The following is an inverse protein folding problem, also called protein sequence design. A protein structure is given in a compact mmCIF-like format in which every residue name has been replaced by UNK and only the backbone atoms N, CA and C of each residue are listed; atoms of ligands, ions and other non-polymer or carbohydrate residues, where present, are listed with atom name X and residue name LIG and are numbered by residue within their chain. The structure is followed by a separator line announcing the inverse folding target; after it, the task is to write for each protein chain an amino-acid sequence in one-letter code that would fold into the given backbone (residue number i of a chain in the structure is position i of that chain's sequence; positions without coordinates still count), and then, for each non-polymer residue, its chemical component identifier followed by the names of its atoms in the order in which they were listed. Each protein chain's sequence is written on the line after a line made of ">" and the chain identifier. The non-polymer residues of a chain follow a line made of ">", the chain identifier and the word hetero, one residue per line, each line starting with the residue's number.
data_IF_478170861684
#
_entry.id   IF_478170861684
#
_cell.length_a   1.000
_cell.length_b   1.000
_cell.length_c   1.000
_cell.angle_alpha   90.00
_cell.angle_beta   90.00
_cell.angle_gamma   90.00
#
_symmetry.space_group_name_H-M   'P 1'
#
loop_
_entity.id
_entity.type
_entity.pdbx_description
1 polymer ?
#
# COMPACT_ATOMS: atom_id res chain seq x y z
N UNK A 1 11.39 20.79 15.54
CA UNK A 1 10.26 20.60 16.77
C UNK A 1 9.33 19.61 16.13
N UNK A 2 9.14 18.84 16.90
CA UNK A 2 8.37 17.66 17.20
C UNK A 2 6.85 17.80 16.04
N UNK A 3 6.49 16.96 15.46
CA UNK A 3 5.27 16.98 14.96
C UNK A 3 3.96 16.35 15.68
N UNK A 4 4.33 15.61 16.21
CA UNK A 4 3.79 14.42 16.61
C UNK A 4 4.04 14.47 18.59
N UNK A 5 3.47 14.36 19.61
CA UNK A 5 2.78 14.14 20.94
C UNK A 5 2.64 12.99 20.68
N UNK A 6 2.28 11.80 20.73
CA UNK A 6 1.50 11.01 21.30
C UNK A 6 2.96 9.83 20.98
N UNK A 7 4.01 9.61 20.07
CA UNK A 7 4.82 9.12 20.08
C UNK A 7 6.24 9.66 20.77
N UNK A 8 7.12 8.92 21.41
CA UNK A 8 8.24 9.23 22.29
C UNK A 8 9.49 9.62 20.63
N UNK A 9 10.13 10.51 21.03
CA UNK A 9 10.92 10.81 19.98
C UNK A 9 12.39 9.89 19.38
N UNK A 10 12.48 9.15 20.76
CA UNK A 10 13.58 7.98 20.80
C UNK A 10 12.75 6.65 19.51
N UNK A 11 12.43 6.83 19.23
CA UNK A 11 11.55 5.67 18.21
C UNK A 11 11.48 6.15 16.96
N UNK A 12 12.63 7.90 16.40
CA UNK A 12 12.61 8.05 15.12
C UNK A 12 14.06 8.18 15.04
N UNK A 13 14.71 8.25 14.12
CA UNK A 13 15.70 8.68 13.84
C UNK A 13 16.18 10.11 13.71
N UNK A 14 17.05 10.94 13.65
CA UNK A 14 17.09 12.77 14.22
C UNK A 14 17.56 12.97 12.37
N UNK A 15 17.72 12.09 11.51
CA UNK A 15 18.45 12.01 10.28
C UNK A 15 17.94 11.35 9.64
N UNK A 16 17.69 10.97 7.96
CA UNK A 16 17.75 9.98 7.30
C UNK A 16 18.89 9.26 7.03
N UNK A 17 19.16 7.95 7.84
CA UNK A 17 20.51 8.06 7.61
C UNK A 17 21.20 6.63 6.67
N UNK A 18 22.14 7.21 6.36
CA UNK A 18 23.08 6.43 5.05
C UNK A 18 23.13 4.85 5.11
N UNK A 19 23.61 4.57 6.09
CA UNK A 19 23.52 3.23 6.71
C UNK A 19 22.63 2.67 7.52
N UNK A 20 22.25 1.41 7.48
CA UNK A 20 20.86 0.75 7.99
C UNK A 20 21.04 1.16 9.78
N UNK A 21 19.85 1.82 10.31
CA UNK A 21 20.37 1.70 11.66
C UNK A 21 19.33 1.13 12.92
N UNK A 22 18.53 -0.23 12.15
CA UNK A 22 17.86 -0.83 12.93
C UNK A 22 16.65 -0.42 13.70
N UNK A 23 16.11 0.63 13.23
CA UNK A 23 15.05 1.69 13.71
C UNK A 23 13.62 0.70 12.63
N UNK A 24 12.75 0.51 12.80
CA UNK A 24 11.33 0.04 11.93
C UNK A 24 9.90 0.97 12.43
N UNK A 25 9.07 1.04 11.69
CA UNK A 25 7.58 1.46 11.96
C UNK A 25 7.08 0.35 11.39
N UNK A 26 5.77 0.14 11.32
CA UNK A 26 5.11 -1.37 10.72
C UNK A 26 3.84 -0.73 10.84
N UNK A 27 3.07 -0.76 9.56
CA UNK A 27 1.86 -0.09 9.71
C UNK A 27 0.71 -1.00 9.37
N UNK A 28 0.45 -1.74 10.75
CA UNK A 28 -0.83 -2.66 10.33
C UNK A 28 -2.09 -2.28 9.52
N UNK A 29 -2.20 -2.06 8.17
CA UNK A 29 -3.06 -2.40 7.35
C UNK A 29 -3.95 -3.45 7.12
N UNK A 30 -5.63 -3.25 6.91
CA UNK A 30 -6.64 -3.82 6.70
C UNK A 30 -7.35 -3.18 5.11
N UNK A 31 -6.83 -3.71 4.04
CA UNK A 31 -7.21 -3.29 2.83
C UNK A 31 -8.58 -3.93 2.43
N UNK A 32 -9.61 -3.02 2.42
CA UNK A 32 -11.31 -3.22 2.42
C UNK A 32 -11.53 -3.25 0.75
N UNK A 33 -12.02 -4.04 -0.17
CA UNK A 33 -12.47 -3.77 -1.07
C UNK A 33 -13.63 -2.48 -1.10
N UNK A 34 -13.89 -1.96 -1.63
CA UNK A 34 -15.37 -1.04 -1.56
C UNK A 34 -16.00 -0.96 -3.01
N UNK A 35 -15.29 -1.91 -4.16
CA UNK A 35 -16.08 -1.93 -5.30
C UNK A 35 -15.27 -3.22 -6.08
N UNK A 36 -15.06 -3.15 -7.38
CA UNK A 36 -14.33 -4.35 -8.12
C UNK A 36 -13.24 -4.18 -8.50
N UNK A 37 -12.12 -3.68 -7.86
CA UNK A 37 -10.32 -4.01 -8.36
C UNK A 37 -10.25 -5.23 -9.03
N UNK A 38 -9.30 -4.62 -10.18
CA UNK A 38 -8.66 -5.74 -10.64
C UNK A 38 -7.20 -6.33 -9.92
N UNK A 39 -6.55 -6.95 -9.43
CA UNK A 39 -5.24 -7.33 -9.18
C UNK A 39 -4.69 -8.65 -10.06
N UNK A 40 -4.33 -7.66 -11.44
CA UNK A 40 -3.87 -9.12 -11.92
C UNK A 40 -3.08 -8.72 -12.77
N UNK A 41 -2.27 -9.95 -13.34
CA UNK A 41 -1.02 -9.86 -13.91
C UNK A 41 -1.42 -10.74 -15.36
N UNK A 42 -0.74 -10.36 -16.81
CA UNK A 42 -0.40 -10.66 -17.83
C UNK A 42 -2.01 -11.60 -18.31
N UNK A 43 -3.28 -10.24 -18.01
CA UNK A 43 -4.97 -10.81 -17.75
C UNK A 43 -5.42 -11.64 -16.58
N UNK A 44 -4.40 -12.33 -16.18
CA UNK A 44 -5.72 -13.38 -14.78
C UNK A 44 -5.18 -12.39 -13.57
N UNK A 45 -6.44 -12.73 -12.51
CA UNK A 45 -6.33 -12.38 -11.49
C UNK A 45 -5.03 -13.24 -10.71
N UNK A 46 -4.56 -12.54 -9.62
CA UNK A 46 -3.08 -12.87 -8.89
C UNK A 46 -3.85 -13.94 -8.32
N UNK A 47 -3.01 -15.34 -7.96
CA UNK A 47 -3.68 -15.85 -7.09
C UNK A 47 -2.03 -16.40 -6.23
N UNK A 48 -2.09 -17.42 -4.88
CA UNK A 48 -1.26 -18.35 -4.15
C UNK A 48 -2.09 -19.14 -3.61
N UNK A 49 -1.62 -20.19 -4.20
CA UNK A 49 -1.29 -21.42 -2.97
C UNK A 49 -1.35 -21.72 -1.93
N UNK A 50 -1.54 -21.38 -0.83
CA UNK A 50 -1.25 -21.25 0.78
C UNK A 50 -2.51 -22.44 1.86
N UNK A 51 -1.46 -22.45 3.23
CA UNK A 51 -2.74 -22.83 4.15
C UNK A 51 -3.44 -21.67 4.72
N UNK A 52 -4.50 -22.58 4.75
CA UNK A 52 -5.28 -21.37 5.47
C UNK A 52 -5.87 -21.00 6.53
N UNK A 53 -4.96 -21.91 7.42
CA UNK A 53 -4.38 -21.10 9.21
C UNK A 53 -2.72 -21.43 9.33
N UNK A 54 -2.65 -20.66 10.49
CA UNK A 54 -1.23 -21.08 10.85
C UNK A 54 -1.24 -22.85 11.32
N UNK A 55 -2.53 -23.21 12.27
CA UNK A 55 -2.82 -24.17 12.60
C UNK A 55 -3.93 -25.03 11.48
N UNK A 56 -5.01 -24.54 10.83
CA UNK A 56 -5.30 -25.50 9.78
C UNK A 56 -4.70 -25.05 8.33
N UNK A 57 -4.22 -26.33 8.50
CA UNK A 57 -3.30 -26.87 7.08
C UNK A 57 -4.00 -27.36 5.87
N UNK A 58 -5.18 -26.65 6.12
CA UNK A 58 -5.94 -26.96 4.57
C UNK A 58 -5.47 -25.85 3.63
N UNK A 59 -5.20 -26.60 2.16
CA UNK A 59 -4.83 -25.71 1.04
C UNK A 59 -5.38 -24.92 0.32
N UNK A 60 -5.53 -23.56 0.23
CA UNK A 60 -6.58 -22.37 -0.35
C UNK A 60 -5.89 -22.07 -1.20
N UNK A 61 -6.74 -21.49 -2.45
CA UNK A 61 -6.16 -20.47 -3.62
C UNK A 61 -6.44 -19.20 -2.61
N UNK A 62 -5.53 -18.14 -2.57
CA UNK A 62 -6.09 -17.04 -2.09
C UNK A 62 -5.61 -15.80 -3.25
N UNK A 63 -6.79 -15.00 -3.19
CA UNK A 63 -6.23 -13.13 -4.15
C UNK A 63 -5.11 -12.61 -3.33
N UNK A 64 -4.07 -12.48 -4.48
CA UNK A 64 -2.79 -11.62 -3.85
C UNK A 64 -2.47 -10.66 -4.53
N UNK A 65 -2.55 -9.13 -3.76
CA UNK A 65 -2.00 -8.27 -4.28
C UNK A 65 -0.44 -7.99 -3.57
N UNK A 66 0.02 -8.00 -5.01
CA UNK A 66 1.61 -7.44 -5.11
C UNK A 66 2.23 -6.57 -4.82
N UNK A 67 3.29 -6.02 -4.29
CA UNK A 67 3.89 -5.13 -3.52
C UNK A 67 3.84 -4.21 -4.79
N UNK A 68 4.19 -4.15 -5.97
CA UNK A 68 3.87 -2.85 -6.95
C UNK A 68 2.27 -2.23 -6.95
N UNK A 69 1.68 -3.02 -6.55
CA UNK A 69 -0.16 -2.77 -7.00
C UNK A 69 -0.08 -1.58 -5.63
N UNK A 70 0.23 -1.92 -5.17
CA UNK A 70 -0.20 -1.01 -3.66
C UNK A 70 0.76 -0.21 -3.04
N UNK A 71 2.34 -0.13 -3.16
CA UNK A 71 3.18 0.61 -3.27
C UNK A 71 2.72 2.16 -4.29
N UNK A 72 3.25 1.51 -5.55
CA UNK A 72 2.41 2.47 -6.69
C UNK A 72 1.65 3.63 -6.67
N UNK A 73 0.47 3.00 -6.40
CA UNK A 73 -0.60 4.53 -5.82
C UNK A 73 -0.49 5.17 -4.83
N UNK A 74 0.28 4.52 -3.70
CA UNK A 74 0.68 5.51 -2.65
C UNK A 74 1.40 6.20 -2.85
N UNK A 75 2.21 6.17 -3.88
CA UNK A 75 3.70 6.66 -4.33
C UNK A 75 3.11 8.06 -5.01
N UNK A 76 2.34 7.70 -5.89
CA UNK A 76 1.34 8.67 -6.87
C UNK A 76 0.81 9.68 -6.42
N UNK A 77 0.15 9.20 -4.68
CA UNK A 77 -0.87 10.37 -4.02
C UNK A 77 0.41 11.11 -3.37
N UNK A 78 1.22 10.37 -3.18
CA UNK A 78 2.55 11.20 -1.95
C UNK A 78 2.97 12.42 -3.17
N UNK A 79 3.30 11.76 -4.02
CA UNK A 79 3.45 13.08 -5.40
C UNK A 79 2.71 14.18 -6.20
N UNK A 80 1.69 13.52 -6.12
CA UNK A 80 -0.07 14.91 -5.95
C UNK A 80 0.59 15.80 -5.26
N UNK A 81 0.47 15.19 -4.20
CA UNK A 81 0.49 16.12 -2.69
C UNK A 81 2.10 17.31 -2.81
N UNK A 82 2.85 16.45 -3.64
CA UNK A 82 4.12 17.15 -3.29
C UNK A 82 4.02 18.24 -4.41
N UNK A 83 3.75 18.45 -5.59
CA UNK A 83 3.20 19.19 -7.03
C UNK A 83 2.16 20.37 -6.66
N UNK A 84 1.39 19.41 -5.60
CA UNK A 84 0.10 20.75 -5.57
C UNK A 84 0.45 21.78 -4.56
N UNK A 85 1.82 21.33 -3.40
CA UNK A 85 2.51 22.53 -2.88
C UNK A 85 3.78 22.92 -3.19
N UNK A 86 3.77 22.82 -4.29
CA UNK A 86 5.25 23.45 -5.34
C UNK A 86 6.57 23.07 -4.70
N UNK A 87 6.62 21.62 -4.09
CA UNK A 87 7.92 21.21 -3.61
C UNK A 87 8.47 20.26 -4.39
N UNK A 88 7.79 19.67 -5.85
CA UNK A 88 8.03 19.18 -6.87
C UNK A 88 8.05 19.55 -7.99
N UNK A 89 8.60 20.13 -8.90
CA UNK A 89 7.73 20.35 -10.11
C UNK A 89 7.45 18.65 -11.14
N UNK A 90 6.54 18.81 -11.94
CA UNK A 90 6.12 17.77 -12.84
C UNK A 90 7.16 17.00 -13.64
N UNK A 91 7.67 18.30 -14.40
CA UNK A 91 8.92 18.09 -15.57
C UNK A 91 10.00 17.72 -15.03
N UNK A 92 10.45 17.68 -13.35
CA UNK A 92 11.72 17.13 -13.01
C UNK A 92 11.56 15.48 -12.17
N UNK A 93 10.42 15.47 -12.08
CA UNK A 93 10.63 13.99 -11.64
C UNK A 93 8.99 13.30 -12.06
N UNK A 94 9.15 12.67 -12.93
CA UNK A 94 8.15 11.98 -13.91
C UNK A 94 8.28 10.30 -13.35
N UNK A 95 7.70 9.85 -12.91
CA UNK A 95 7.32 8.39 -11.96
C UNK A 95 7.89 7.36 -13.26
N UNK A 96 8.72 6.42 -13.45
CA UNK A 96 9.29 5.26 -14.56
C UNK A 96 9.52 6.30 -15.48
N UNK A 97 10.07 7.61 -15.47
CA UNK A 97 10.71 7.94 -16.81
C UNK A 97 11.71 9.02 -16.53
N UNK A 98 12.02 9.79 -15.21
CA UNK A 98 12.97 10.84 -14.68
C UNK A 98 12.64 10.66 -12.79
N UNK A 99 14.01 10.80 -12.56
CA UNK A 99 13.76 11.28 -10.86
C UNK A 99 14.42 12.50 -10.82
N UNK A 100 14.15 12.88 -9.63
CA UNK A 100 14.70 14.42 -9.41
C UNK A 100 16.13 13.82 -8.30
N UNK A 101 15.97 12.44 -7.82
CA UNK A 101 16.47 12.30 -6.82
C UNK A 101 16.91 12.88 -5.56
N UNK A 102 16.35 13.46 -5.08
CA UNK A 102 16.25 14.57 -3.87
C UNK A 102 15.30 14.66 -2.97
N UNK A 103 13.72 14.26 -3.44
CA UNK A 103 12.34 14.71 -2.93
C UNK A 103 12.16 13.44 -2.10
N UNK A 104 11.36 13.57 -1.07
CA UNK A 104 10.74 12.64 0.13
C UNK A 104 10.38 11.29 -0.77
N UNK A 105 9.84 11.50 -2.41
CA UNK A 105 9.06 9.77 -2.95
C UNK A 105 10.25 9.30 -3.08
N UNK A 106 11.37 10.10 -3.55
CA UNK A 106 12.49 9.40 -4.18
C UNK A 106 13.53 8.70 -3.38
N UNK A 107 13.75 9.67 -1.82
CA UNK A 107 14.55 8.74 -0.87
C UNK A 107 13.93 8.04 -0.19
N UNK A 108 12.76 8.32 0.08
CA UNK A 108 11.77 7.72 0.97
C UNK A 108 10.89 5.97 0.20
N UNK A 109 10.74 5.88 -1.09
CA UNK A 109 10.79 5.33 -1.81
C UNK A 109 11.74 4.66 -2.74
N UNK A 110 12.85 5.12 -2.42
CA UNK A 110 13.77 4.40 -4.04
C UNK A 110 13.35 4.96 -5.04
N UNK A 111 14.72 4.96 -5.72
CA UNK A 111 15.10 4.79 -7.25
C UNK A 111 16.16 4.04 -7.75
N UNK A 112 15.75 3.92 -9.12
CA UNK A 112 16.80 2.99 -10.16
C UNK A 112 17.18 3.87 -11.29
N UNK A 113 18.02 4.95 -11.12
CA UNK A 113 18.18 5.57 -12.86
C UNK A 113 19.50 4.56 -13.15
N UNK A 114 19.84 3.90 -14.06
CA UNK A 114 20.82 3.22 -14.45
C UNK A 114 21.98 3.45 -14.11
N UNK A 115 23.01 3.86 -14.75
CA UNK A 115 24.63 4.13 -14.45
C UNK A 115 24.41 5.35 -13.79
N UNK A 116 23.36 5.96 -13.33
CA UNK A 116 23.78 7.58 -12.74
C UNK A 116 23.34 7.04 -10.87
N UNK A 117 23.01 6.27 -10.77
CA UNK A 117 22.67 5.83 -9.50
C UNK A 117 21.25 4.82 -8.92
N UNK A 118 21.63 4.53 -7.88
CA UNK A 118 20.16 3.65 -7.02
C UNK A 118 20.16 4.04 -5.62
N UNK A 119 18.69 4.15 -5.49
CA UNK A 119 18.64 4.54 -3.84
C UNK A 119 17.53 3.30 -3.31
N UNK A 120 18.13 2.78 -2.76
CA UNK A 120 16.89 1.21 -2.52
C UNK A 120 16.06 2.14 -1.48
N UNK A 121 14.80 1.50 -1.49
CA UNK A 121 13.38 1.56 -1.14
C UNK A 121 13.80 1.41 0.83
N UNK A 122 13.21 2.21 1.36
CA UNK A 122 13.09 2.14 3.25
C UNK A 122 12.04 2.07 3.48
N UNK A 123 11.01 2.06 1.99
CA UNK A 123 9.50 1.55 2.33
C UNK A 123 9.10 0.35 1.85
N UNK A 124 9.58 -0.84 2.89
CA UNK A 124 9.47 -2.60 2.07
C UNK A 124 7.76 -2.54 2.42
N UNK A 125 6.85 -3.24 1.04
CA UNK A 125 5.75 -3.78 1.17
C UNK A 125 6.04 -4.94 0.12
N UNK A 126 5.18 -6.31 1.18
CA UNK A 126 4.91 -7.38 0.63
C UNK A 126 3.67 -7.63 0.05
N UNK A 127 3.59 -9.13 -0.40
CA UNK A 127 2.22 -9.39 -0.94
C UNK A 127 1.22 -9.58 0.00
N UNK A 128 0.47 -9.07 0.00
CA UNK A 128 -1.00 -8.86 0.51
C UNK A 128 -1.80 -9.76 0.17
N UNK A 129 -2.82 -11.40 0.99
CA UNK A 129 -3.40 -11.99 0.97
C UNK A 129 -4.52 -11.65 1.16
N UNK A 130 -5.78 -12.31 0.33
CA UNK A 130 -7.17 -12.37 0.93
C UNK A 130 -7.63 -12.97 1.92
N UNK A 131 -8.04 -12.88 3.20
CA UNK A 131 -8.93 -13.73 3.90
C UNK A 131 -9.45 -15.20 3.83
N UNK A 132 -10.09 -14.90 2.96
CA UNK A 132 -11.15 -15.78 2.16
C UNK A 132 -10.31 -16.32 0.51
N UNK A 133 -10.89 -17.45 0.40
CA UNK A 133 -10.61 -18.44 -0.85
C UNK A 133 -10.70 -17.65 -2.27
N UNK A 134 -10.19 -17.40 -2.71
CA UNK A 134 -10.34 -17.53 -4.03
C UNK A 134 -11.80 -17.40 -5.46
N UNK A 135 -12.05 -18.83 -4.84
CA UNK A 135 -13.76 -18.73 -5.13
C UNK A 135 -14.79 -18.23 -4.38
N UNK A 136 -14.72 -18.03 -3.39
CA UNK A 136 -15.40 -16.98 -2.79
C UNK A 136 -15.67 -15.23 -3.11
N UNK A 137 -14.07 -14.91 -3.31
CA UNK A 137 -13.55 -13.50 -3.57
C UNK A 137 -14.00 -13.22 -5.08
N UNK A 138 -13.97 -13.78 -5.85
CA UNK A 138 -13.92 -13.21 -7.45
C UNK A 138 -15.48 -13.33 -7.71
N UNK A 139 -15.25 -12.39 -8.80
CA UNK A 139 -17.14 -12.43 -10.04
C UNK A 139 -16.32 -12.29 -10.93
N UNK A 140 -16.50 -13.48 -12.26
CA UNK A 140 -16.58 -12.98 -13.31
C UNK A 140 -17.62 -12.03 -14.17
N UNK A 141 -17.28 -11.11 -14.74
CA UNK A 141 -18.27 -9.76 -15.90
C UNK A 141 -17.84 -10.83 -17.14
N UNK A 142 -19.30 -10.43 -17.71
CA UNK A 142 -18.91 -10.47 -19.01
C UNK A 142 -19.68 -9.13 -19.37
N UNK A 143 -18.54 -8.24 -19.83
CA UNK A 143 -19.06 -6.76 -19.96
C UNK A 143 -19.66 -6.71 -21.77
N UNK A 144 -20.70 -6.50 -21.60
CA UNK A 144 -20.89 -6.35 -23.07
C UNK A 144 -20.76 -4.76 -23.86
N UNK A 145 -20.20 -4.49 -24.67
CA UNK A 145 -19.97 -3.41 -25.32
C UNK A 145 -21.03 -3.19 -26.25
N UNK A 146 -21.90 -2.36 -26.25
CA UNK A 146 -23.12 -1.83 -27.12
C UNK A 146 -22.98 -1.00 -28.00
N UNK A 147 -23.57 -0.63 -29.21
CA UNK A 147 -23.36 0.78 -30.27
C UNK A 147 -23.82 1.69 -29.09
N UNK A 148 -23.35 2.59 -29.87
CA UNK A 148 -23.88 4.37 -29.93
C UNK A 148 -25.18 4.64 -29.55
N UNK A 149 -26.13 2.98 -30.25
CA UNK A 149 -27.43 3.71 -29.81
C UNK A 149 -27.90 2.97 -29.15
N UNK A 150 -27.34 2.37 -27.97
CA UNK A 150 -27.09 1.25 -26.41
C UNK A 150 -27.78 -0.15 -26.67
N UNK A 151 -28.06 -0.27 -28.18
CA UNK A 151 -27.95 -1.87 -27.98
C UNK A 151 -26.66 -3.20 -28.74
N UNK A 152 -26.94 -4.05 -28.70
CA UNK A 152 -25.97 -5.11 -28.66
C UNK A 152 -26.01 -5.52 -30.22
N UNK A 153 -26.91 -5.28 -31.35
CA UNK A 153 -27.28 -5.33 -32.60
C UNK A 153 -26.92 -3.68 -32.95
N UNK A 154 -26.01 -4.09 -34.30
CA UNK A 154 -25.76 -3.29 -35.35
C UNK A 154 -27.10 -2.82 -36.01
N UNK A 155 -27.16 -1.80 -36.74
CA UNK A 155 -28.39 -1.04 -37.27
C UNK A 155 -27.42 -0.72 -38.70
N UNK A 156 -26.10 -1.30 -39.11
CA UNK A 156 -25.55 -1.24 -40.72
C UNK A 156 -24.72 0.41 -40.30
N UNK A 157 -24.22 0.11 -38.65
CA UNK A 157 -23.19 1.39 -38.57
C UNK A 157 -22.07 0.80 -39.79
N UNK A 158 -20.84 1.99 -39.63
CA UNK A 158 -20.23 1.66 -40.92
C UNK A 158 -19.08 0.46 -40.71
N UNK A 159 -18.87 -0.66 -41.38
CA UNK A 159 -18.48 -2.05 -41.34
C UNK A 159 -19.25 -2.61 -40.84
N UNK A 160 -20.39 -2.48 -40.46
CA UNK A 160 -21.55 -3.77 -39.53
C UNK A 160 -22.84 -4.39 -40.45
N UNK A 161 -23.02 -5.27 -40.54
CA UNK A 161 -24.49 -5.65 -41.51
C UNK A 161 -25.54 -5.71 -39.77
N UNK A 162 -26.59 -5.01 -40.39
CA UNK A 162 -27.62 -4.91 -39.74
C UNK A 162 -28.02 -6.23 -38.71
N UNK A 163 -28.32 -5.86 -37.54
CA UNK A 163 -28.71 -7.62 -36.78
C UNK A 163 -27.36 -7.85 -36.32
N UNK A 164 -26.13 -7.38 -36.88
CA UNK A 164 -24.84 -7.80 -36.35
C UNK A 164 -24.52 -7.72 -34.75
N UNK A 165 -24.54 -8.46 -33.94
CA UNK A 165 -24.28 -8.80 -32.46
C UNK A 165 -23.00 -8.04 -32.16
N UNK A 166 -22.74 -7.25 -31.41
CA UNK A 166 -21.21 -6.93 -31.37
C UNK A 166 -20.25 -8.08 -30.26
N UNK A 167 -19.45 -8.49 -31.13
CA UNK A 167 -18.80 -9.76 -30.60
C UNK A 167 -17.69 -9.66 -29.60
N UNK A 168 -17.46 -8.06 -28.90
CA UNK A 168 -16.79 -7.19 -28.06
C UNK A 168 -17.33 -7.67 -26.76
N UNK A 169 -17.28 -8.96 -26.27
CA UNK A 169 -17.53 -9.39 -25.07
C UNK A 169 -16.30 -10.02 -24.59
N UNK A 170 -15.96 -8.87 -23.50
CA UNK A 170 -15.07 -9.47 -22.75
C UNK A 170 -15.93 -9.88 -21.10
N UNK A 171 -14.64 -11.16 -21.20
CA UNK A 171 -14.80 -11.99 -19.55
C UNK A 171 -13.58 -11.58 -18.54
N UNK A 172 -13.95 -11.02 -17.93
CA UNK A 172 -13.06 -10.73 -17.26
C UNK A 172 -13.40 -10.91 -15.83
N UNK A 173 -12.60 -11.46 -14.86
CA UNK A 173 -12.69 -11.87 -13.44
C UNK A 173 -12.28 -10.96 -12.42
N UNK A 174 -13.42 -10.22 -11.92
CA UNK A 174 -12.82 -9.14 -10.51
C UNK A 174 -13.26 -9.75 -9.13
N UNK A 175 -12.32 -9.10 -8.26
CA UNK A 175 -12.42 -9.31 -7.16
C UNK A 175 -13.67 -8.41 -6.38
N UNK A 176 -14.60 -9.00 -5.45
CA UNK A 176 -15.66 -8.89 -5.17
C UNK A 176 -15.38 -7.39 -3.99
N UNK A 177 -16.53 -6.91 -3.60
CA UNK A 177 -16.66 -5.96 -2.57
C UNK A 177 -16.44 -7.00 -1.49
N UNK A 178 -15.89 -5.80 -0.24
CA UNK A 178 -15.62 -6.66 1.53
C UNK A 178 -14.67 -8.14 1.20
N UNK A 179 -14.03 -8.11 0.48
CA UNK A 179 -12.91 -8.82 0.59
C UNK A 179 -11.26 -8.06 1.54
N UNK A 180 -11.04 -8.65 2.30
CA UNK A 180 -9.92 -8.26 3.07
C UNK A 180 -8.48 -8.50 2.73
N UNK A 181 -7.60 -7.63 2.77
CA UNK A 181 -6.18 -8.20 2.62
C UNK A 181 -5.60 -7.35 3.83
N UNK A 182 -5.01 -8.33 4.62
CA UNK A 182 -3.84 -7.62 5.31
C UNK A 182 -2.85 -7.59 5.04
N UNK A 183 -2.43 -6.18 5.10
CA UNK A 183 -0.90 -6.04 4.87
C UNK A 183 -0.14 -4.95 6.27
N UNK A 184 1.05 -5.53 6.29
CA UNK A 184 1.99 -4.68 6.71
C UNK A 184 3.33 -4.27 6.07
N UNK A 185 3.27 -2.65 5.97
CA UNK A 185 3.83 -1.88 5.18
C UNK A 185 4.96 -1.82 6.50
N UNK A 186 6.43 -1.85 6.14
CA UNK A 186 7.28 -1.35 6.91
C UNK A 186 8.26 -0.62 6.27
N UNK A 187 8.06 0.38 7.39
CA UNK A 187 9.01 1.92 6.83
C UNK A 187 10.81 1.65 7.88
N UNK A 188 12.09 1.54 7.09
CA UNK A 188 13.27 1.54 8.09
C UNK A 188 13.58 2.64 8.15
N UNK A 189 14.76 2.75 9.33
CA UNK A 189 14.62 3.96 9.80
C UNK A 189 14.25 5.13 9.81
N UNK A 190 13.25 4.97 10.39
CA UNK A 190 11.81 6.08 10.21
C UNK A 190 12.16 7.36 10.77
N UNK A 191 12.52 8.48 9.86
CA UNK A 191 12.29 9.84 10.77
C UNK A 191 11.08 10.05 10.82
N UNK A 192 10.99 11.25 11.92
CA UNK A 192 9.19 11.36 12.21
C UNK A 192 8.56 12.15 11.11
N UNK A 193 9.10 12.57 10.72
CA UNK A 193 8.57 13.52 8.81
C UNK A 193 8.45 12.19 8.06
N UNK A 194 9.09 11.03 7.63
CA UNK A 194 9.12 9.99 6.38
C UNK A 194 7.88 9.08 7.12
N UNK A 195 8.08 9.26 8.35
CA UNK A 195 7.02 8.12 9.33
C UNK A 195 5.48 8.99 8.86
N UNK A 196 5.50 9.60 8.70
CA UNK A 196 3.98 10.77 8.52
C UNK A 196 3.90 11.08 7.34
N UNK A 197 4.63 10.88 6.29
CA UNK A 197 4.71 11.11 4.58
C UNK A 197 3.95 9.61 4.56
N UNK A 198 4.64 8.36 4.73
CA UNK A 198 4.10 7.48 4.20
C UNK A 198 2.74 7.03 5.17
N UNK A 199 2.60 7.52 6.33
CA UNK A 199 1.02 7.26 6.99
C UNK A 199 0.31 7.84 5.97
N UNK A 200 0.46 8.77 5.75
CA UNK A 200 -0.41 9.87 4.65
C UNK A 200 -0.92 9.53 3.32
N UNK A 201 0.30 8.92 3.16
CA UNK A 201 0.07 8.23 1.43
C UNK A 201 -0.46 7.61 1.23
N UNK A 202 -0.54 6.34 2.48
CA UNK A 202 -1.81 5.20 2.89
C UNK A 202 -3.08 5.25 3.22
N UNK A 203 -3.27 6.45 4.34
CA UNK A 203 -4.55 6.89 4.72
C UNK A 203 -5.04 7.65 3.29
N UNK A 204 -4.69 8.30 2.51
CA UNK A 204 -5.45 9.33 1.35
C UNK A 204 -5.53 8.22 0.10
N UNK A 205 -4.87 7.11 -0.24
CA UNK A 205 -4.70 6.16 -1.40
C UNK A 205 -6.62 5.66 -1.44
N UNK A 206 -7.05 5.52 -2.29
CA UNK A 206 -8.31 5.00 -2.39
C UNK A 206 -8.39 4.44 -3.55
N UNK A 207 -7.63 4.34 -4.31
CA UNK A 207 -8.16 3.59 -5.85
C UNK A 207 -6.60 2.80 -5.82
N UNK A 208 -6.85 1.23 -6.16
CA UNK A 208 -5.96 0.40 -6.24
C UNK A 208 -6.27 -0.67 -7.46
N UNK A 209 -5.31 -1.19 -8.45
CA UNK A 209 -5.52 -1.90 -8.95
C UNK A 209 -5.25 -1.44 -10.72
N UNK A 210 -5.92 -2.08 -11.70
CA UNK A 210 -6.36 -1.62 -12.99
C UNK A 210 -7.46 -0.74 -13.32
N UNK A 211 -7.27 -0.32 -14.18
CA UNK A 211 -8.89 0.20 -14.69
C UNK A 211 -9.35 1.15 -13.03
N UNK A 212 -8.82 1.73 -12.54
CA UNK A 212 -9.05 2.96 -11.35
C UNK A 212 -9.71 3.93 -12.06
N UNK A 213 -10.34 4.43 -13.02
CA UNK A 213 -11.12 5.89 -13.13
C UNK A 213 -12.70 5.25 -13.07
N UNK A 214 -13.08 3.43 -13.34
CA UNK A 214 -13.95 3.15 -13.51
C UNK A 214 -14.09 2.25 -12.23
N UNK A 215 -13.12 1.26 -11.72
CA UNK A 215 -13.74 0.57 -10.26
C UNK A 215 -12.39 0.97 -9.34
N UNK A 216 -12.12 -0.25 -8.78
CA UNK A 216 -10.69 -0.03 -7.45
C UNK A 216 -10.99 0.58 -6.53
N UNK A 217 -11.98 1.24 -6.12
CA UNK A 217 -12.25 1.90 -4.69
C UNK A 217 -11.76 0.87 -3.45
N UNK A 218 -10.80 1.11 -2.77
CA UNK A 218 -10.39 0.12 -1.50
C UNK A 218 -9.90 1.20 -0.56
N UNK A 219 -10.61 0.84 0.75
CA UNK A 219 -10.29 1.77 2.11
C UNK A 219 -8.99 0.83 2.25
N UNK A 220 -8.08 1.50 3.25
CA UNK A 220 -7.25 1.45 3.91
C UNK A 220 -8.07 1.73 5.54
N UNK A 221 -7.99 0.54 6.27
CA UNK A 221 -7.85 0.46 7.13
C UNK A 221 -6.67 -0.07 8.12
N UNK A 222 -6.26 1.34 9.03
CA UNK A 222 -5.42 1.39 9.88
C UNK A 222 -5.77 0.56 11.52
N UNK A 223 -5.09 -0.31 11.76
CA UNK A 223 -5.44 -1.04 12.96
C UNK A 223 -4.08 -0.86 14.43
N UNK A 224 -2.61 -0.18 13.71
CA UNK A 224 -1.91 -0.32 14.62
C UNK A 224 -0.46 0.23 14.39
N UNK A 225 0.21 0.79 14.74
CA UNK A 225 1.71 0.96 14.34
C UNK A 225 2.66 0.44 15.25
N UNK A 226 3.38 -0.68 14.76
CA UNK A 226 4.42 -0.78 15.56
C UNK A 226 5.96 -1.03 15.46
N UNK A 227 6.54 -0.08 16.59
CA UNK A 227 7.68 0.41 16.34
C UNK A 227 8.95 -1.10 16.91
N UNK A 228 9.80 -0.95 16.45
CA UNK A 228 10.92 -2.09 16.74
C UNK A 228 12.47 -2.29 16.11
N UNK A 229 12.78 -3.10 16.62
CA UNK A 229 14.72 -3.08 16.04
C UNK A 229 14.81 -3.93 15.28
N UNK A 230 13.84 -4.83 14.80
CA UNK A 230 13.81 -5.44 14.11
C UNK A 230 12.55 -5.72 12.45
N UNK A 231 12.39 -6.82 11.73
CA UNK A 231 10.99 -7.11 10.78
C UNK A 231 10.01 -7.89 11.58
N UNK A 232 8.72 -7.52 11.95
CA UNK A 232 7.97 -8.45 12.36
C UNK A 232 7.45 -9.71 11.99
N UNK A 233 6.41 -10.40 11.48
CA UNK A 233 6.01 -11.56 11.42
C UNK A 233 5.33 -10.84 10.13
N UNK A 234 5.19 -11.74 8.98
CA UNK A 234 5.08 -11.27 7.55
C UNK A 234 3.32 -11.34 7.48
N UNK A 235 2.70 -11.08 6.25
CA UNK A 235 1.74 -10.81 5.85
C UNK A 235 1.05 -12.01 5.64
N UNK A 236 1.40 -12.79 5.62
CA UNK A 236 0.77 -14.29 5.28
C UNK A 236 0.59 -14.88 6.53
N UNK A 237 1.13 -14.81 7.37
CA UNK A 237 1.52 -15.66 8.63
C UNK A 237 0.67 -15.14 9.34
N UNK A 238 0.27 -13.09 9.22
CA UNK A 238 -0.92 -12.33 10.01
C UNK A 238 -2.24 -12.87 9.73
N UNK A 239 -2.19 -12.97 7.90
CA UNK A 239 -3.20 -13.35 7.08
C UNK A 239 -4.04 -14.91 7.81
N UNK A 240 -3.09 -15.35 8.08
CA UNK A 240 -3.57 -17.34 8.62
C UNK A 240 -4.03 -17.48 9.74
N UNK A 241 -3.65 -16.57 10.79
CA UNK A 241 -3.31 -16.20 12.10
C UNK A 241 -4.90 -15.68 12.28
N UNK A 242 -5.26 -14.86 11.28
CA UNK A 242 -6.55 -14.12 11.63
C UNK A 242 -7.55 -15.44 10.76
N UNK A 243 -7.34 -15.73 9.81
CA UNK A 243 -8.28 -16.85 9.27
C UNK A 243 -8.51 -18.19 10.37
N UNK A 244 -7.33 -18.43 11.09
CA UNK A 244 -7.65 -19.19 12.39
C UNK A 244 -8.50 -19.25 13.63
N UNK A 245 -8.84 -17.54 13.91
CA UNK A 245 -9.15 -16.77 14.67
C UNK A 245 -10.52 -16.84 14.51
N UNK A 246 -11.16 -16.15 13.10
CA UNK A 246 -11.94 -16.22 12.70
C UNK A 246 -12.84 -17.65 12.65
N UNK A 247 -11.90 -18.53 12.11
CA UNK A 247 -12.96 -19.85 12.39
C UNK A 247 -12.90 -20.57 13.64
N UNK A 248 -12.12 -20.40 14.54
CA UNK A 248 -12.49 -20.50 16.09
C UNK A 248 -13.92 -19.99 16.53
N UNK A 249 -14.16 -18.58 16.08
CA UNK A 249 -15.43 -17.92 16.44
C UNK A 249 -16.42 -18.36 15.35
N UNK A 250 -16.21 -19.34 14.54
CA UNK A 250 -17.67 -19.53 13.35
C UNK A 250 -17.72 -18.29 12.56
N UNK A 251 -17.15 -17.33 12.34
CA UNK A 251 -17.17 -15.90 11.65
C UNK A 251 -17.08 -15.98 10.17
N UNK A 252 -16.35 -17.20 9.60
CA UNK A 252 -16.00 -17.79 8.40
C UNK A 252 -17.25 -18.23 7.93
N UNK A 253 -18.27 -17.47 7.61
CA UNK A 253 -19.32 -18.08 7.21
C UNK A 253 -19.53 -17.78 5.42
N UNK A 254 -19.46 -19.02 4.93
CA UNK A 254 -19.33 -19.40 3.32
C UNK A 254 -20.44 -18.51 2.54
N UNK A 255 -21.48 -18.20 2.79
CA UNK A 255 -22.73 -17.77 2.40
C UNK A 255 -22.92 -15.96 1.97
N UNK A 256 -21.89 -15.61 2.97
CA UNK A 256 -21.66 -13.84 3.39
C UNK A 256 -20.55 -13.67 2.93
N UNK A 257 -20.50 -12.19 3.20
CA UNK A 257 -19.15 -11.50 2.89
C UNK A 257 -18.83 -10.94 4.48
N UNK A 258 -17.81 -11.35 4.99
CA UNK A 258 -16.95 -11.14 6.11
C UNK A 258 -17.66 -10.08 6.56
N UNK A 259 -17.85 -10.16 7.89
CA UNK A 259 -18.25 -8.98 9.07
C UNK A 259 -16.89 -8.16 9.36
N UNK A 260 -17.15 -7.02 9.18
CA UNK A 260 -15.71 -5.64 9.19
C UNK A 260 -15.47 -6.00 10.12
N UNK A 261 -16.21 -5.84 11.62
CA UNK A 261 -15.81 -5.64 12.90
C UNK A 261 -15.59 -6.72 13.30
N UNK A 262 -15.94 -8.19 13.15
CA UNK A 262 -15.22 -9.19 13.27
C UNK A 262 -13.74 -10.02 12.75
N UNK A 263 -13.46 -9.00 11.37
CA UNK A 263 -12.75 -9.40 10.86
C UNK A 263 -11.12 -8.30 12.03
N UNK A 264 -12.20 -6.81 12.20
CA UNK A 264 -11.20 -5.89 12.94
C UNK A 264 -10.75 -6.64 14.13
N UNK A 265 -11.41 -7.19 14.34
CA UNK A 265 -11.42 -7.85 16.02
C UNK A 265 -9.91 -8.92 16.34
N UNK A 266 -10.50 -10.20 14.68
CA UNK A 266 -9.57 -10.83 14.51
C UNK A 266 -8.35 -10.42 14.07
N UNK A 267 -8.16 -9.70 13.83
CA UNK A 267 -6.85 -8.76 12.78
C UNK A 267 -6.23 -8.62 14.30
N UNK A 268 -6.93 -7.77 15.53
CA UNK A 268 -5.66 -7.18 16.45
C UNK A 268 -5.89 -8.21 17.81
N UNK A 269 -7.04 -9.24 17.59
CA UNK A 269 -6.24 -10.16 18.34
C UNK A 269 -4.94 -11.43 18.00
N UNK A 270 -5.28 -11.11 16.64
CA UNK A 270 -4.11 -12.03 15.79
C UNK A 270 -2.25 -11.52 15.75
N UNK A 271 -2.78 -10.13 15.66
CA UNK A 271 -1.20 -9.26 15.83
C UNK A 271 -0.55 -9.73 16.94
N UNK A 272 -1.54 -9.17 18.05
CA UNK A 272 -1.59 -9.10 19.80
C UNK A 272 -0.40 -10.34 19.91
N UNK A 273 -1.28 -11.44 19.47
CA UNK A 273 -0.70 -12.96 19.63
C UNK A 273 0.78 -13.64 19.04
N UNK A 274 0.66 -12.87 17.59
CA UNK A 274 2.48 -12.40 17.14
C UNK A 274 3.40 -12.35 17.76
N UNK A 275 3.21 -10.74 17.69
CA UNK A 275 3.66 -9.82 18.50
C UNK A 275 4.46 -10.50 19.66
N UNK A 276 3.72 -11.57 20.82
CA UNK A 276 3.81 -11.60 22.16
C UNK A 276 5.03 -13.11 22.01
N UNK A 277 5.20 -13.78 20.91
CA UNK A 277 5.99 -14.61 20.20
C UNK A 277 7.38 -13.80 19.61
N UNK A 278 7.52 -12.73 19.43
CA UNK A 278 8.20 -11.85 19.18
C UNK A 278 9.70 -12.14 19.63
N UNK A 279 10.78 -12.01 19.18
CA UNK A 279 12.06 -11.82 20.26
C UNK A 279 12.80 -10.96 20.17
N UNK A 280 12.18 -9.61 19.15
CA UNK A 280 12.86 -8.36 18.73
C UNK A 280 11.82 -7.08 19.91
N UNK A 281 13.13 -6.28 20.45
CA UNK A 281 12.51 -5.08 20.91
C UNK A 281 11.27 -4.19 20.33
N UNK A 282 10.15 -4.31 20.81
CA UNK A 282 8.89 -3.97 20.10
C UNK A 282 8.41 -2.63 21.40
N UNK A 283 7.42 -1.74 20.35
CA UNK A 283 6.54 -0.71 20.71
C UNK A 283 5.32 -0.53 20.47
N UNK A 284 4.07 -1.87 20.81
CA UNK A 284 3.12 -1.97 20.10
C UNK A 284 2.07 -0.60 20.06
N UNK A 285 1.35 0.03 19.36
CA UNK A 285 0.48 0.89 19.00
C UNK A 285 -0.97 0.34 18.53
N UNK A 286 -1.54 -0.52 19.36
CA UNK A 286 -2.42 -1.12 18.44
C UNK A 286 -3.68 -1.05 19.29
N UNK A 287 -5.08 -1.37 18.94
CA UNK A 287 -6.35 -1.18 19.56
C UNK A 287 -6.50 0.10 20.11
N UNK A 288 -7.12 0.31 21.52
CA UNK A 288 -7.09 1.76 22.15
C UNK A 288 -5.98 2.76 22.58
N UNK A 289 -4.72 2.20 22.57
CA UNK A 289 -3.46 2.68 22.19
C UNK A 289 -2.78 3.17 21.37
N UNK A 290 -3.69 2.74 20.01
CA UNK A 290 -3.10 3.44 18.73
C UNK A 290 -4.09 4.53 18.31
N UNK A 291 -5.77 4.99 18.73
CA UNK A 291 -6.36 5.70 18.37
C UNK A 291 -5.83 7.15 18.91
N UNK A 292 -5.27 7.57 19.79
CA UNK A 292 -4.69 8.99 19.97
C UNK A 292 -3.42 9.20 18.80
N UNK A 293 -2.86 8.22 18.80
CA UNK A 293 -2.09 8.33 17.55
C UNK A 293 -2.60 8.78 16.20
N UNK A 294 -3.70 7.82 16.18
CA UNK A 294 -4.85 8.24 14.16
C UNK A 294 -5.12 9.15 14.41
N UNK A 295 -6.18 9.42 15.31
CA UNK A 295 -6.88 11.15 15.40
C UNK A 295 -5.85 11.84 15.37
N UNK A 296 -3.99 12.28 16.20
CA UNK A 296 -3.61 12.84 15.79
C UNK A 296 -2.66 13.39 14.70
N UNK A 297 -2.49 12.31 13.74
CA UNK A 297 -2.15 12.26 12.42
C UNK A 297 -3.13 12.50 11.26
N UNK A 298 -4.48 12.15 11.98
CA UNK A 298 -5.75 12.54 11.13
C UNK A 298 -5.81 14.14 11.19
N UNK A 299 -5.93 14.73 12.44
CA UNK A 299 -6.11 15.85 12.61
C UNK A 299 -4.77 17.14 11.88
N UNK A 300 -3.62 16.74 11.85
CA UNK A 300 -3.04 17.03 11.59
C UNK A 300 -2.71 16.67 9.68
N UNK A 301 -3.48 16.04 9.00
CA UNK A 301 -3.39 15.66 7.84
C UNK A 301 -4.48 16.39 7.27
N UNK A 302 -6.17 16.76 7.67
CA UNK A 302 -6.74 17.40 7.76
C UNK A 302 -6.49 18.63 7.43
N UNK A 303 -5.40 19.61 8.67
CA UNK A 303 -5.54 21.02 7.76
C UNK A 303 -4.23 21.21 6.77
N UNK A 304 -4.79 22.05 6.28
CA UNK A 304 -3.70 22.30 5.13
C UNK A 304 -1.97 22.84 5.61
N UNK A 305 -2.20 23.71 6.75
CA UNK A 305 -1.24 23.85 7.42
C UNK A 305 -0.46 22.53 8.23
N UNK A 306 -1.01 21.87 8.49
CA UNK A 306 -0.44 20.69 9.12
C UNK A 306 0.10 19.56 8.15
N UNK A 307 -0.40 19.16 7.16
CA UNK A 307 0.07 18.65 5.69
C UNK A 307 0.99 19.33 4.92
N UNK A 308 1.38 20.57 4.84
CA UNK A 308 2.27 21.19 4.85
C UNK A 308 3.51 21.33 5.15
N UNK A 309 2.77 21.35 6.84
CA UNK A 309 4.45 21.15 7.85
C UNK A 309 5.14 19.51 7.71
N UNK A 310 3.87 18.40 7.30
CA UNK A 310 4.67 17.13 7.15
C UNK A 310 5.94 17.16 5.66
N UNK A 311 5.21 17.67 5.09
CA UNK A 311 5.36 17.80 3.34
C UNK A 311 6.76 18.60 3.44
N UNK A 312 6.97 19.67 3.91
CA UNK A 312 8.52 20.98 4.10
C UNK A 312 9.37 19.98 4.85
N UNK A 313 9.10 19.34 6.18
CA UNK A 313 9.63 19.27 6.78
C UNK A 313 10.55 17.56 5.92
N UNK A 314 9.72 16.69 5.71
CA UNK A 314 10.31 15.71 4.92
C UNK A 314 10.98 15.94 3.38
N UNK A 315 10.96 17.22 3.01
CA UNK A 315 11.26 17.76 1.67
C UNK A 315 12.87 18.29 2.21
N UNK A 316 12.93 18.91 3.34
CA UNK A 316 14.27 19.42 3.66
C UNK A 316 15.01 18.51 4.07
N UNK A 317 14.59 17.11 4.84
CA UNK A 317 15.60 15.90 5.29
C UNK A 317 15.49 15.16 4.19
N UNK A 318 15.28 14.83 3.05
CA UNK A 318 15.28 14.30 1.89
C UNK A 318 16.60 15.15 0.91
N UNK A 319 16.34 16.28 0.81
CA UNK A 319 17.28 17.09 0.14
C UNK A 319 18.64 17.49 1.22
N UNK A 320 18.78 17.10 2.33
CA UNK A 320 19.75 17.44 3.01
C UNK A 320 20.42 15.90 2.92
N UNK A 321 19.56 14.90 3.02
CA UNK A 321 20.45 13.69 2.58
C UNK A 321 20.92 13.35 0.90
N UNK A 322 20.09 13.78 -0.14
CA UNK A 322 20.68 13.68 -1.48
C UNK A 322 21.99 15.35 -1.75
N UNK A 323 21.64 15.68 -0.71
CA UNK A 323 23.37 16.82 -0.47
C UNK A 323 24.73 16.17 -0.12
N UNK A 324 23.90 15.36 0.70
CA UNK A 324 25.65 14.64 1.39
C UNK A 324 25.58 13.36 0.63
N UNK A 325 24.86 12.44 0.29
CA UNK A 325 25.38 11.19 0.28
C UNK A 325 24.76 10.90 -1.82
N UNK A 326 23.68 11.73 -2.45
CA UNK A 326 23.59 11.61 -4.01
C UNK A 326 24.61 12.12 -4.57
N UNK A 327 24.43 13.96 -4.45
CA UNK A 327 24.88 14.52 -5.44
C UNK A 327 26.90 14.78 -5.50
N UNK A 328 27.05 14.52 -4.33
CA UNK A 328 28.71 14.14 -4.50
C UNK A 328 28.83 12.96 -5.24
N UNK A 329 28.09 12.31 -6.19
CA UNK A 329 28.04 11.15 -7.51
C UNK A 329 28.37 11.79 -8.21
N UNK A 330 27.98 12.91 -8.90
CA UNK A 330 27.86 13.71 -10.15
C UNK A 330 28.98 14.20 -10.21
N UNK A 331 29.61 14.59 -9.44
CA UNK A 331 30.99 15.15 -9.78
C UNK A 331 32.55 14.54 -9.43
N UNK A 332 32.20 13.23 -9.18
CA UNK A 332 33.42 12.54 -9.12
C UNK A 332 33.13 11.35 -10.46
N UNK A 333 32.23 10.89 -10.97
CA UNK A 333 32.07 10.84 -12.32
C UNK A 333 32.75 11.15 -13.34
N UNK A 334 32.65 12.74 -13.13
CA UNK A 334 32.65 13.29 -14.16
C UNK A 334 34.49 13.32 -14.16
N UNK A 335 35.63 13.62 -13.13
CA UNK A 335 36.66 13.10 -13.01
C UNK A 335 37.43 12.33 -12.97
N UNK A 336 36.92 10.96 -13.35
CA UNK A 336 37.07 9.66 -13.51
C UNK A 336 37.63 9.46 -15.18
N UNK A 337 36.19 10.60 -16.18
CA UNK A 337 36.92 10.49 -17.05
C UNK A 337 37.65 11.62 -18.41
N UNK A 338 38.25 12.20 -17.68
CA UNK A 338 39.45 12.87 -18.40
C UNK A 338 40.97 12.31 -18.49
#
# INVERSE_FOLDING_TARGET
>A
MSLLKTVESKLFQTEIPYKPMGKYAHFLTIRITESYPLFQTDGELNKARVRAGVKDKTTISRLSMFKRKQSTPERLVGRELLRKYELMKPEECEYNVSFAMDNPDCIIYGFAIGDSGSEKSKVVVDTAFSITAFDESHETFTLNAPFENGTMASKGENGSKPGEVTSRINQQDHIRPQVFFPSIVTLKDPTEASFLYVFNNILRTRHYGAQTTRTGRVRNELIGVVFADGEITSNLRWTQAIYDQMKANNSLNSSEPLDEDEVITAAKNAIETLMAEEFIVHTDFIGDAFEPLLKEVKNLTASEAGITSILRKADAEAKAYANKHISKKKTTAKAGKE
#
